data_IF_728414599377
#
_entry.id   IF_728414599377
#
_cell.length_a   1.000
_cell.length_b   1.000
_cell.length_c   1.000
_cell.angle_alpha   90.00
_cell.angle_beta   90.00
_cell.angle_gamma   90.00
#
_symmetry.space_group_name_H-M   'P 1'
#
loop_
_entity.id
_entity.type
_entity.pdbx_description
1 polymer ?
#
# COMPACT_ATOMS: atom_id res chain seq x y z
N UNK A 1 -4.37 12.50 -5.23
CA UNK A 1 -3.16 11.23 -5.62
C UNK A 1 -1.80 12.22 -5.39
N UNK A 2 -1.35 13.25 -6.03
CA UNK A 2 0.04 14.35 -5.42
C UNK A 2 0.31 14.12 -4.03
N UNK A 3 -0.30 14.16 -3.40
CA UNK A 3 0.12 13.96 -1.67
C UNK A 3 0.10 12.67 -1.42
N UNK A 4 -0.36 11.61 -1.69
CA UNK A 4 -0.05 10.12 -1.85
C UNK A 4 0.80 9.86 -2.18
N UNK A 5 1.49 10.30 -3.48
CA UNK A 5 2.78 10.26 -4.42
C UNK A 5 4.05 10.96 -3.22
N UNK A 6 3.76 11.89 -2.56
CA UNK A 6 4.69 12.82 -1.65
C UNK A 6 4.69 12.05 -0.65
N UNK A 7 3.96 11.24 -0.15
CA UNK A 7 4.27 10.38 1.62
C UNK A 7 4.94 8.47 0.79
N UNK A 8 4.25 8.10 -0.38
CA UNK A 8 4.61 7.00 -0.84
C UNK A 8 6.47 6.86 -0.94
N UNK A 9 6.75 8.23 -1.97
CA UNK A 9 8.47 8.30 -1.63
C UNK A 9 8.76 8.75 -0.28
N UNK A 10 8.50 9.72 0.33
CA UNK A 10 9.19 9.58 1.68
C UNK A 10 9.22 8.51 2.77
N UNK A 11 8.29 7.75 2.93
CA UNK A 11 7.44 6.15 3.61
C UNK A 11 8.79 5.41 2.93
N UNK A 12 8.93 5.32 1.78
CA UNK A 12 9.82 4.27 0.63
C UNK A 12 11.15 4.39 0.92
N UNK A 13 11.62 6.15 1.19
CA UNK A 13 13.12 6.43 1.60
C UNK A 13 13.18 6.05 3.01
N UNK A 14 12.25 6.22 4.00
CA UNK A 14 12.49 5.77 5.57
C UNK A 14 12.66 4.59 5.69
N UNK A 15 11.69 3.54 4.84
CA UNK A 15 11.95 2.65 5.03
C UNK A 15 13.06 1.60 4.28
N UNK A 16 13.76 2.24 3.51
CA UNK A 16 15.14 1.78 2.61
C UNK A 16 16.35 2.13 3.38
N UNK A 17 16.19 3.40 4.58
CA UNK A 17 17.07 3.79 5.34
C UNK A 17 17.06 2.67 6.43
N UNK A 18 15.61 2.19 6.83
CA UNK A 18 15.70 1.80 8.37
C UNK A 18 15.54 0.25 8.10
N UNK A 19 15.86 -0.32 6.57
CA UNK A 19 16.45 -1.76 6.32
C UNK A 19 17.68 -1.81 6.32
N UNK A 20 18.39 -0.26 5.60
CA UNK A 20 20.15 -0.12 5.94
C UNK A 20 20.25 -0.50 7.22
N UNK A 21 19.83 0.22 7.98
CA UNK A 21 20.51 0.37 9.61
C UNK A 21 19.79 -0.96 9.90
N UNK A 22 18.97 -1.74 9.69
CA UNK A 22 18.83 -3.15 10.19
C UNK A 22 19.77 -4.44 9.66
N UNK A 23 20.67 -4.11 8.33
CA UNK A 23 21.53 -4.96 7.98
C UNK A 23 20.58 -5.96 7.41
N UNK A 24 19.49 -5.82 6.68
CA UNK A 24 18.67 -6.26 5.88
C UNK A 24 19.25 -6.94 4.44
N UNK A 25 19.24 -8.20 3.73
CA UNK A 25 19.81 -8.38 2.59
C UNK A 25 19.17 -7.33 1.60
N UNK A 26 19.83 -7.12 0.89
CA UNK A 26 19.65 -5.97 -0.57
C UNK A 26 18.06 -6.29 -1.50
N UNK A 27 17.64 -7.19 -1.25
CA UNK A 27 16.90 -7.71 -1.96
C UNK A 27 15.53 -7.87 -1.14
N UNK A 28 15.20 -8.23 -0.04
CA UNK A 28 14.53 -7.83 1.47
C UNK A 28 14.35 -6.26 1.11
N UNK A 29 14.98 -5.45 1.65
CA UNK A 29 15.32 -4.14 1.53
C UNK A 29 14.29 -3.29 0.14
N UNK A 30 15.08 -3.61 -1.04
CA UNK A 30 13.98 -3.61 -2.27
C UNK A 30 12.40 -3.92 -2.57
N UNK A 31 12.34 -5.32 -1.78
CA UNK A 31 10.90 -5.86 -1.33
C UNK A 31 10.12 -4.81 -0.83
N UNK A 32 10.48 -4.59 0.60
CA UNK A 32 10.07 -3.18 1.53
C UNK A 32 9.55 -2.05 1.47
N UNK A 33 10.97 -1.66 0.37
CA UNK A 33 10.42 -0.21 -0.27
C UNK A 33 9.52 -0.23 -1.05
N UNK A 34 9.91 -0.41 -1.95
CA UNK A 34 9.17 -0.26 -3.64
C UNK A 34 7.61 -1.14 -2.89
N UNK A 35 7.42 -2.03 -2.13
CA UNK A 35 5.90 -2.41 -1.67
C UNK A 35 5.35 -1.46 -1.08
N UNK A 36 6.26 -0.44 0.19
CA UNK A 36 5.48 0.59 1.06
C UNK A 36 5.24 1.97 -0.04
N UNK A 37 5.50 1.46 -1.08
CA UNK A 37 5.37 2.82 -2.15
C UNK A 37 4.19 2.42 -3.07
N UNK A 38 4.03 1.44 -3.32
CA UNK A 38 3.07 0.91 -3.94
C UNK A 38 1.57 1.16 -3.44
N UNK A 39 1.51 0.01 -2.17
CA UNK A 39 0.51 -0.14 -1.29
C UNK A 39 0.09 1.13 -0.57
N UNK A 40 0.95 2.35 -0.63
CA UNK A 40 0.59 4.12 -0.30
C UNK A 40 -0.19 4.63 -1.30
N UNK A 41 0.50 4.49 -2.59
CA UNK A 41 -0.29 4.74 -3.51
C UNK A 41 -1.87 4.01 -3.82
N UNK A 42 -1.98 2.64 -3.48
CA UNK A 42 -3.03 1.44 -3.75
C UNK A 42 -4.04 2.16 -2.91
N UNK A 43 -3.59 2.39 -1.59
CA UNK A 43 -4.52 2.84 -0.43
C UNK A 43 -5.01 4.37 -0.76
N UNK A 44 -4.50 5.00 -1.31
CA UNK A 44 -5.36 6.50 -1.75
C UNK A 44 -6.26 6.15 -2.58
N UNK A 45 -5.99 5.12 -3.65
CA UNK A 45 -6.88 4.61 -4.72
C UNK A 45 -8.06 4.54 -4.11
N UNK A 46 -7.84 3.24 -3.61
CA UNK A 46 -9.01 2.44 -2.92
C UNK A 46 -9.63 3.47 -1.96
N UNK A 47 -9.62 4.15 -1.34
CA UNK A 47 -10.20 4.99 -0.36
C UNK A 47 -10.72 5.86 -0.46
N UNK A 48 -10.34 6.54 -2.09
CA UNK A 48 -11.21 7.53 -2.82
C UNK A 48 -12.61 6.96 -3.64
N UNK A 49 -11.95 5.27 -4.54
CA UNK A 49 -13.26 4.85 -5.06
C UNK A 49 -13.78 4.58 -4.47
N UNK A 50 -13.53 3.02 -3.24
CA UNK A 50 -14.89 2.49 -2.75
C UNK A 50 -16.16 3.71 -2.07
N UNK A 51 -15.99 4.29 -1.13
CA UNK A 51 -17.01 5.13 -0.78
C UNK A 51 -17.95 6.01 -1.94
N UNK A 52 -16.76 6.25 -3.47
CA UNK A 52 -17.70 6.65 -4.49
C UNK A 52 -18.85 5.79 -4.94
N UNK A 53 -17.65 4.10 -5.10
CA UNK A 53 -18.85 3.33 -5.40
C UNK A 53 -20.48 2.74 -4.88
N UNK A 54 -19.77 3.01 -3.92
CA UNK A 54 -20.98 2.57 -2.84
C UNK A 54 -21.72 3.54 -2.82
N UNK A 55 -21.71 4.60 -3.21
CA UNK A 55 -22.58 6.53 -3.28
C UNK A 55 -23.15 5.90 -4.37
N UNK A 56 -23.12 4.91 -5.66
CA UNK A 56 -23.44 5.23 -7.12
C UNK A 56 -24.22 3.71 -6.76
N UNK A 57 -24.27 2.84 -5.63
CA UNK A 57 -24.91 1.56 -5.95
C UNK A 57 -26.10 1.40 -5.03
N UNK A 58 -26.38 2.89 -4.40
CA UNK A 58 -27.13 3.66 -3.51
C UNK A 58 -26.84 2.74 -1.91
N UNK A 59 -25.67 2.30 -1.16
CA UNK A 59 -24.70 2.48 -0.38
C UNK A 59 -24.68 3.32 0.32
N UNK A 60 -25.14 3.39 1.38
CA UNK A 60 -24.76 5.04 2.13
C UNK A 60 -23.37 4.80 2.53
N UNK A 61 -22.17 5.38 2.43
CA UNK A 61 -20.30 5.19 2.40
C UNK A 61 -20.37 5.55 3.83
N UNK A 62 -21.05 5.93 4.78
CA UNK A 62 -21.09 5.93 6.42
C UNK A 62 -21.44 4.66 7.45
N UNK A 63 -22.10 3.69 5.75
CA UNK A 63 -22.04 2.48 6.76
C UNK A 63 -21.06 1.38 6.32
N UNK A 64 -20.10 2.05 5.90
CA UNK A 64 -18.93 0.78 5.52
C UNK A 64 -18.35 1.86 6.28
N UNK A 65 -17.75 1.29 7.50
CA UNK A 65 -16.98 1.91 8.67
C UNK A 65 -15.59 1.98 7.77
N UNK A 66 -14.92 2.98 8.11
CA UNK A 66 -13.05 2.71 7.92
C UNK A 66 -12.72 1.48 8.44
N UNK A 67 -12.70 0.57 9.43
CA UNK A 67 -12.01 -0.75 9.29
C UNK A 67 -12.68 -1.18 8.14
N UNK A 68 -13.74 -1.41 7.60
CA UNK A 68 -13.79 -2.08 6.16
C UNK A 68 -13.03 -1.80 5.15
N UNK A 69 -12.28 -0.15 4.81
CA UNK A 69 -11.80 -0.01 3.66
C UNK A 69 -10.58 -0.27 4.42
N UNK A 70 -10.08 -0.07 5.80
CA UNK A 70 -8.67 -0.53 6.31
C UNK A 70 -8.19 -2.00 6.18
N UNK A 71 -9.38 -2.85 6.26
CA UNK A 71 -9.03 -4.63 6.38
C UNK A 71 -9.29 -4.90 4.71
N UNK A 72 -9.84 -4.40 3.65
CA UNK A 72 -9.43 -4.19 2.15
C UNK A 72 -7.92 -4.01 2.04
N UNK A 73 -7.09 -2.92 1.97
CA UNK A 73 -6.52 -2.14 1.87
C UNK A 73 -5.29 -3.47 2.41
N UNK A 74 -5.16 -3.90 3.60
CA UNK A 74 -4.02 -4.78 4.18
C UNK A 74 -4.65 -5.79 3.57
N UNK A 75 -5.89 -6.31 2.70
CA UNK A 75 -5.60 -7.79 2.23
C UNK A 75 -4.89 -7.54 0.66
N UNK A 76 -5.36 -6.70 0.06
CA UNK A 76 -5.07 -6.32 -1.36
C UNK A 76 -3.06 -5.93 -1.37
N UNK A 77 -2.98 -5.27 0.09
CA UNK A 77 -1.38 -4.87 0.27
C UNK A 77 -1.03 -6.04 0.58
N UNK A 78 -1.25 -7.11 1.18
CA UNK A 78 -0.36 -8.64 0.94
C UNK A 78 -0.02 -8.99 -0.30
N UNK A 79 -0.86 -9.13 -1.11
CA UNK A 79 -1.31 -9.46 -2.37
C UNK A 79 -0.14 -8.61 -3.31
N UNK A 80 -0.27 -7.27 -2.90
CA UNK A 80 1.14 -6.35 -4.04
C UNK A 80 2.42 -6.36 -3.22
N UNK A 81 2.74 -7.04 -1.65
CA UNK A 81 3.79 -7.00 -1.49
C UNK A 81 4.51 -8.59 -2.00
N UNK A 82 3.77 -9.53 -1.70
CA UNK A 82 3.82 -10.61 -2.19
C UNK A 82 4.79 -10.61 -3.56
N UNK A 83 3.88 -10.07 -4.17
CA UNK A 83 3.90 -9.90 -5.93
C UNK A 83 5.31 -9.54 -6.42
N UNK A 84 5.39 -8.38 -5.56
CA UNK A 84 6.62 -7.56 -5.60
C UNK A 84 7.66 -8.25 -4.96
N UNK A 85 7.69 -9.34 -3.62
CA UNK A 85 8.74 -10.44 -3.38
C UNK A 85 9.06 -11.47 -4.31
N UNK A 86 7.53 -11.94 -4.85
CA UNK A 86 7.69 -12.96 -5.87
C UNK A 86 8.90 -12.52 -7.29
N UNK A 87 8.67 -11.09 -7.93
CA UNK A 87 9.64 -10.69 -9.04
C UNK A 87 10.72 -10.09 -8.41
N UNK A 88 11.02 -9.97 -7.44
CA UNK A 88 12.16 -9.67 -7.08
C UNK A 88 13.21 -11.00 -6.46
N UNK A 89 12.81 -11.32 -5.57
CA UNK A 89 13.19 -12.64 -5.07
C UNK A 89 13.40 -13.98 -6.20
N UNK A 90 12.44 -13.58 -7.52
CA UNK A 90 12.59 -14.81 -8.28
C UNK A 90 11.98 -16.31 -7.79
N UNK A 91 10.90 -16.25 -6.90
CA UNK A 91 9.68 -16.95 -6.46
C UNK A 91 8.77 -16.98 -6.64
#
# INVERSE_FOLDING_TARGET
>A
VTTSLLIAVTIGLAAWVRAWIMGVGMEVTLVVSLSLVAITVWSAIVSSIIPMLLKRLGIDPAVVSAPFIATFIDGTGLIIYFKIAQHVLGI
#
